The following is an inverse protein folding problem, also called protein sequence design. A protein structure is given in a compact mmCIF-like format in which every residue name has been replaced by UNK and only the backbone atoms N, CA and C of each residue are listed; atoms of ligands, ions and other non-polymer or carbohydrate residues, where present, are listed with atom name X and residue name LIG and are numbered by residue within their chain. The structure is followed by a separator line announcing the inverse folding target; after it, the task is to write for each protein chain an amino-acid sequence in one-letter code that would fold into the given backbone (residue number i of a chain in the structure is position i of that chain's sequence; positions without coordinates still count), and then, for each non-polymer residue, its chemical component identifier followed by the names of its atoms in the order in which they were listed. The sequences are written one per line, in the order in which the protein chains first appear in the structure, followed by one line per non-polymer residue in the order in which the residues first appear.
data_IF_774780575894
#
_entry.id   IF_774780575894
#
_cell.length_a   1.000
_cell.length_b   1.000
_cell.length_c   1.000
_cell.angle_alpha   90.00
_cell.angle_beta   90.00
_cell.angle_gamma   90.00
#
_symmetry.space_group_name_H-M   'P 1'
#
loop_
_entity.id
_entity.type
_entity.pdbx_description
1 polymer ?
#
# COMPACT_ATOMS: atom_id res chain seq x y z
N UNK A 1 5.23 18.85 11.84
CA UNK A 1 3.48 17.84 12.14
C UNK A 1 4.29 15.97 12.07
N UNK A 2 4.57 15.41 11.43
CA UNK A 2 5.40 13.62 11.67
C UNK A 2 6.34 13.78 13.01
N UNK A 3 7.24 14.59 13.38
CA UNK A 3 8.18 14.47 14.35
C UNK A 3 7.67 14.25 15.61
N UNK A 4 6.11 15.70 15.83
CA UNK A 4 5.87 15.86 16.87
C UNK A 4 4.94 14.40 17.17
N UNK A 5 4.05 14.02 15.91
CA UNK A 5 3.12 12.53 16.09
C UNK A 5 4.08 11.21 16.59
N UNK A 6 5.22 11.34 16.16
CA UNK A 6 6.40 10.04 16.32
C UNK A 6 6.65 9.88 17.88
N UNK A 7 7.50 11.46 18.37
CA UNK A 7 7.56 11.97 19.43
C UNK A 7 6.28 11.35 20.55
N UNK A 8 4.90 11.82 20.26
CA UNK A 8 3.80 11.53 20.83
C UNK A 8 3.66 10.21 20.66
N UNK A 9 3.53 9.65 19.94
CA UNK A 9 3.30 7.75 19.94
C UNK A 9 4.60 7.36 20.68
N UNK A 10 5.91 7.42 20.75
CA UNK A 10 6.90 7.28 21.55
C UNK A 10 6.70 7.42 23.12
N UNK A 11 6.16 8.69 23.43
CA UNK A 11 5.43 8.74 24.88
C UNK A 11 4.45 8.04 25.76
N UNK A 12 3.44 7.69 24.52
CA UNK A 12 2.17 6.42 25.03
C UNK A 12 2.96 5.99 24.97
N UNK A 13 3.16 4.92 24.16
CA UNK A 13 4.28 3.65 23.89
C UNK A 13 4.99 3.21 24.80
N UNK A 14 6.14 4.23 25.48
CA UNK A 14 6.84 4.22 26.77
C UNK A 14 6.09 3.72 27.86
N UNK A 15 4.88 4.07 27.82
CA UNK A 15 4.02 3.75 29.24
C UNK A 15 3.63 2.04 28.94
N UNK A 16 3.65 1.41 28.01
CA UNK A 16 2.97 0.07 27.67
C UNK A 16 4.42 -1.15 27.98
N UNK A 17 5.36 -0.62 28.30
CA UNK A 17 6.50 -1.18 28.84
C UNK A 17 7.67 -1.66 27.47
N UNK A 18 8.77 -2.37 28.05
CA UNK A 18 9.69 -2.34 26.81
C UNK A 18 9.37 -2.80 25.79
N UNK A 19 8.90 -3.91 25.52
CA UNK A 19 8.52 -4.70 24.27
C UNK A 19 7.71 -3.97 23.57
N UNK A 20 6.86 -3.20 24.13
CA UNK A 20 6.01 -3.01 22.88
C UNK A 20 7.17 -1.12 22.42
N UNK A 21 8.27 -1.02 23.35
CA UNK A 21 8.90 0.12 22.80
C UNK A 21 9.67 -0.34 21.78
N UNK A 22 9.95 -2.07 21.98
CA UNK A 22 11.12 -2.00 20.82
C UNK A 22 10.05 -2.90 19.79
N UNK A 23 9.09 -3.31 19.81
CA UNK A 23 8.21 -3.29 18.55
C UNK A 23 8.28 -1.70 17.74
N UNK A 24 7.91 -0.94 18.33
CA UNK A 24 7.62 0.65 17.66
C UNK A 24 9.30 0.98 17.49
N UNK A 25 10.17 0.50 17.76
CA UNK A 25 11.51 0.74 17.07
C UNK A 25 11.69 0.39 16.19
N UNK A 26 11.29 -0.95 16.08
CA UNK A 26 11.65 -1.59 14.77
C UNK A 26 10.70 -1.53 14.03
N UNK A 27 9.07 -1.36 13.93
CA UNK A 27 8.34 -0.43 12.86
C UNK A 27 8.94 0.52 12.11
N UNK A 28 9.43 1.49 13.19
CA UNK A 28 9.92 3.03 12.50
C UNK A 28 11.41 2.37 11.48
N UNK A 29 12.25 1.52 12.26
CA UNK A 29 13.50 1.17 11.37
C UNK A 29 13.05 0.47 10.11
N UNK A 30 11.98 -0.19 10.05
CA UNK A 30 11.21 -0.70 9.01
C UNK A 30 10.65 0.34 7.73
N UNK A 31 10.18 1.20 8.31
CA UNK A 31 9.58 2.14 7.78
C UNK A 31 10.65 2.98 7.30
N UNK A 32 11.79 3.56 7.21
CA UNK A 32 12.95 4.28 7.10
C UNK A 32 13.25 3.60 6.31
N UNK A 33 13.13 2.13 6.43
CA UNK A 33 14.26 1.49 5.35
C UNK A 33 13.18 1.22 4.33
N UNK A 34 11.84 1.10 3.72
CA UNK A 34 10.98 1.33 3.28
C UNK A 34 11.24 1.96 2.46
N UNK A 35 11.09 3.31 2.84
CA UNK A 35 11.72 4.96 2.26
C UNK A 35 12.73 5.34 1.86
N UNK A 36 13.66 4.37 2.21
CA UNK A 36 14.90 4.59 1.44
C UNK A 36 15.20 3.80 -0.06
N UNK A 37 14.08 2.92 0.08
CA UNK A 37 13.97 1.78 -1.18
C UNK A 37 13.40 2.64 -2.04
N UNK A 38 12.18 2.98 -1.60
CA UNK A 38 10.99 3.80 -2.46
C UNK A 38 11.86 4.69 -3.12
N UNK A 39 12.82 5.61 -2.45
CA UNK A 39 13.95 6.96 -3.01
C UNK A 39 14.66 6.20 -4.04
N UNK A 40 14.59 5.23 -4.62
CA UNK A 40 15.90 4.52 -5.11
C UNK A 40 15.08 3.17 -6.01
N UNK A 41 15.61 3.49 -7.49
CA UNK A 41 15.39 2.66 -8.56
C UNK A 41 15.26 1.26 -8.06
N UNK A 42 14.51 0.21 -8.59
CA UNK A 42 14.11 -1.16 -8.80
C UNK A 42 16.19 -1.55 -9.00
N UNK A 43 16.50 -2.43 -8.03
CA UNK A 43 18.06 -2.82 -8.54
C UNK A 43 18.32 -4.09 -9.72
N UNK A 44 18.99 -3.63 -10.80
CA UNK A 44 18.93 -4.75 -11.95
C UNK A 44 18.97 -6.15 -11.61
N UNK A 45 18.24 -6.86 -12.18
CA UNK A 45 18.06 -8.27 -11.90
C UNK A 45 17.10 -8.78 -11.02
N UNK A 46 16.66 -7.62 -10.07
CA UNK A 46 15.33 -7.87 -9.54
C UNK A 46 14.03 -7.60 -9.88
N UNK A 47 12.91 -8.12 -9.69
CA UNK A 47 11.77 -8.21 -10.62
C UNK A 47 10.93 -6.74 -10.02
N UNK A 48 10.51 -5.44 -10.76
CA UNK A 48 10.32 -4.40 -10.12
C UNK A 48 8.84 -4.57 -9.32
N UNK A 49 8.30 -5.61 -9.68
CA UNK A 49 6.56 -5.58 -9.11
C UNK A 49 6.88 -6.09 -7.87
N UNK A 50 7.56 -7.01 -7.56
CA UNK A 50 8.41 -7.60 -6.13
C UNK A 50 9.10 -6.35 -4.97
N UNK A 51 9.69 -6.13 -6.00
CA UNK A 51 10.46 -4.77 -5.36
C UNK A 51 9.61 -4.10 -5.17
N UNK A 52 8.69 -2.86 -5.31
CA UNK A 52 7.56 -2.29 -5.18
C UNK A 52 6.62 -2.71 -3.86
N UNK A 53 6.61 -3.88 -4.19
CA UNK A 53 5.19 -5.06 -3.26
C UNK A 53 6.22 -4.71 -1.99
N UNK A 54 7.55 -5.31 -2.09
CA UNK A 54 8.25 -4.79 -0.67
C UNK A 54 8.57 -3.64 -0.05
N UNK A 55 8.53 -2.85 -0.80
CA UNK A 55 8.35 -1.41 -0.22
C UNK A 55 7.01 -1.05 0.56
N UNK A 56 6.07 -1.34 -0.59
CA UNK A 56 4.39 -0.99 0.48
C UNK A 56 4.62 -1.71 1.59
N UNK A 57 5.11 -3.38 1.89
CA UNK A 57 5.47 -4.00 3.20
C UNK A 57 6.09 -3.28 4.11
N UNK A 58 7.32 -2.75 3.67
CA UNK A 58 7.81 -2.01 5.07
C UNK A 58 7.61 -0.37 4.95
N UNK A 59 7.14 -0.27 3.80
CA UNK A 59 6.80 1.50 4.46
C UNK A 59 5.12 2.03 5.20
N UNK A 60 3.90 0.95 4.27
CA UNK A 60 2.59 0.82 5.04
C UNK A 60 2.53 -0.02 5.38
N UNK A 61 2.77 -1.45 5.67
CA UNK A 61 2.04 -2.45 6.01
C UNK A 61 2.88 -2.63 7.45
N UNK A 62 4.07 -2.36 7.79
CA UNK A 62 4.70 -2.21 9.07
C UNK A 62 3.81 -1.53 10.07
N UNK A 63 3.44 -0.35 9.62
CA UNK A 63 2.79 0.44 10.59
C UNK A 63 1.49 -0.26 10.77
N UNK A 64 0.49 -0.57 10.13
CA UNK A 64 -0.88 -0.84 9.94
C UNK A 64 -0.56 -2.56 10.76
N UNK A 65 0.15 -3.35 10.76
CA UNK A 65 1.03 -4.32 11.22
C UNK A 65 0.97 -4.32 12.62
N UNK A 66 1.93 -2.93 13.03
CA UNK A 66 1.99 -2.54 14.37
C UNK A 66 0.85 -2.23 15.34
N UNK A 67 -0.01 -1.78 14.50
CA UNK A 67 -1.25 -1.26 15.00
C UNK A 67 -2.46 -2.40 15.38
N UNK A 68 -2.34 -3.01 14.47
CA UNK A 68 -3.14 -4.49 15.08
C UNK A 68 -2.27 -5.58 15.38
N UNK A 69 -1.21 -5.58 15.75
CA UNK A 69 -1.10 -6.16 17.12
C UNK A 69 -1.16 -5.89 18.02
N UNK A 70 -0.49 -4.45 18.53
CA UNK A 70 -1.19 -3.82 19.66
C UNK A 70 -2.03 -3.81 20.32
N UNK A 71 -3.38 -3.73 19.17
CA UNK A 71 -4.78 -4.31 19.44
C UNK A 71 -4.55 -5.41 19.83
N UNK A 72 -4.75 -6.20 19.74
CA UNK A 72 -4.45 -8.04 19.92
C UNK A 72 -3.66 -8.18 21.13
N UNK A 73 -2.54 -7.72 21.48
CA UNK A 73 -1.50 -7.59 22.35
C UNK A 73 -2.14 -7.05 23.95
N UNK A 74 -2.44 -5.54 23.94
CA UNK A 74 -3.32 -4.85 24.84
C UNK A 74 -4.60 -5.40 24.88
N UNK A 75 -5.40 -6.17 24.02
CA UNK A 75 -6.86 -6.93 24.26
C UNK A 75 -6.57 -7.93 24.90
N UNK A 76 -5.50 -8.44 25.10
CA UNK A 76 -4.90 -9.40 26.16
C UNK A 76 -5.58 -10.76 25.25
N UNK A 77 -5.09 -10.85 23.99
CA UNK A 77 -5.00 -12.19 23.27
C UNK A 77 -3.57 -12.94 23.35
N UNK A 78 -3.95 -14.72 22.89
CA UNK A 78 -2.96 -15.21 23.05
C UNK A 78 -1.70 -14.70 22.16
N UNK A 79 -0.41 -15.57 22.12
CA UNK A 79 0.20 -15.03 20.79
C UNK A 79 0.01 -14.94 19.49
N UNK A 80 -0.28 -16.40 19.37
CA UNK A 80 -1.00 -17.03 18.31
C UNK A 80 -1.57 -15.81 17.72
N UNK A 81 -2.75 -15.23 18.47
CA UNK A 81 -3.73 -14.49 17.22
C UNK A 81 -2.92 -13.13 17.59
N UNK A 82 -2.05 -12.55 18.32
CA UNK A 82 -0.80 -11.31 18.41
C UNK A 82 -0.44 -11.61 16.81
N UNK A 83 0.15 -12.60 16.67
CA UNK A 83 1.05 -12.78 15.07
C UNK A 83 0.10 -12.62 14.27
N UNK A 84 -1.07 -13.39 14.30
CA UNK A 84 -2.04 -13.45 12.87
C UNK A 84 -2.55 -12.23 13.09
N UNK A 85 -2.59 -11.14 14.03
CA UNK A 85 -3.40 -9.74 13.47
C UNK A 85 -2.54 -8.91 13.15
N UNK A 86 -0.64 -9.13 13.33
CA UNK A 86 0.02 -8.42 12.70
C UNK A 86 0.22 -8.68 10.94
N UNK A 87 -0.21 -10.09 10.66
CA UNK A 87 0.44 -10.97 9.47
C UNK A 87 -0.68 -10.35 8.78
N UNK A 88 -2.53 -9.82 9.42
CA UNK A 88 -3.72 -9.15 8.90
C UNK A 88 -3.25 -7.47 8.68
N UNK A 89 -2.79 -7.22 9.72
CA UNK A 89 -2.43 -5.95 9.56
C UNK A 89 -1.30 -5.44 8.47
N UNK A 90 -0.16 -6.02 7.98
CA UNK A 90 0.66 -5.82 7.28
C UNK A 90 -0.04 -6.38 5.92
N UNK A 91 -1.13 -7.11 5.75
CA UNK A 91 -1.87 -7.75 4.00
C UNK A 91 -3.10 -6.65 3.97
N UNK A 92 -3.88 -6.04 4.91
CA UNK A 92 -4.49 -4.70 4.72
C UNK A 92 -3.99 -3.74 4.33
N UNK A 93 -2.63 -3.08 5.20
CA UNK A 93 -1.48 -1.92 4.68
C UNK A 93 -1.06 -2.15 3.62
N UNK A 94 -0.57 -3.26 2.55
CA UNK A 94 -0.50 -3.65 1.43
C UNK A 94 -1.61 -2.97 0.78
N UNK A 95 -2.61 -3.34 0.84
CA UNK A 95 -3.86 -3.48 0.09
C UNK A 95 -4.54 -1.85 0.05
N UNK A 96 -4.24 -1.34 1.41
CA UNK A 96 -4.75 0.01 1.31
C UNK A 96 -3.86 0.93 -0.01
N UNK A 97 -2.53 0.77 0.50
CA UNK A 97 -1.30 1.62 -0.52
C UNK A 97 -1.80 1.43 -2.06
N UNK A 98 -2.19 -0.03 -2.33
CA UNK A 98 -2.21 -0.56 -3.70
C UNK A 98 -3.71 0.36 -4.14
N UNK A 99 -4.50 0.08 -3.14
CA UNK A 99 -5.76 0.93 -3.56
C UNK A 99 -5.90 2.65 -3.56
N UNK A 100 -4.77 2.84 -2.41
CA UNK A 100 -4.64 4.82 -2.70
C UNK A 100 -3.80 5.37 -4.18
N UNK A 101 -2.92 4.16 -4.44
CA UNK A 101 -2.60 4.03 -5.97
C UNK A 101 -3.22 4.37 -7.10
N UNK A 102 -4.51 3.13 -6.85
CA UNK A 102 -5.26 3.42 -8.40
C UNK A 102 -5.79 4.30 -7.89
N UNK A 103 -6.83 4.73 -7.02
CA UNK A 103 -7.52 6.37 -6.78
C UNK A 103 -6.78 7.42 -7.42
N UNK A 104 -5.29 7.67 -7.24
CA UNK A 104 -4.68 8.54 -8.04
C UNK A 104 -4.73 8.39 -9.51
N UNK A 105 -4.71 7.22 -9.89
CA UNK A 105 -5.00 6.81 -11.69
C UNK A 105 -6.23 7.69 -11.70
N UNK A 106 -7.33 6.63 -11.22
CA UNK A 106 -8.71 6.43 -11.57
C UNK A 106 -9.74 8.02 -11.07
N UNK A 107 -9.03 8.43 -10.46
CA UNK A 107 -9.88 9.73 -9.72
C UNK A 107 -10.49 11.19 -10.29
N UNK A 108 -11.79 11.45 -10.95
CA UNK A 108 -11.87 12.75 -11.17
C UNK A 108 -11.37 13.73 -10.70
N UNK A 109 -10.81 15.16 -10.67
CA UNK A 109 -10.68 16.24 -10.20
C UNK A 109 -11.65 16.46 -9.05
N UNK A 110 -13.24 16.28 -10.24
CA UNK A 110 -14.27 16.48 -9.15
C UNK A 110 -14.66 16.07 -8.02
N UNK A 111 -14.26 14.64 -7.67
CA UNK A 111 -15.01 13.72 -6.55
C UNK A 111 -14.16 13.99 -5.10
N UNK A 112 -12.23 13.84 -5.58
CA UNK A 112 -11.64 13.37 -4.18
C UNK A 112 -10.70 14.94 -4.19
N UNK A 113 -10.79 15.72 -4.82
CA UNK A 113 -10.29 16.96 -4.34
C UNK A 113 -8.55 16.92 -4.71
N UNK A 114 -7.92 15.72 -4.87
CA UNK A 114 -6.99 15.58 -5.46
C UNK A 114 -7.15 15.80 -7.07
N UNK A 115 -5.26 16.30 -7.47
CA UNK A 115 -4.90 16.21 -8.86
C UNK A 115 -4.68 14.64 -9.29
N UNK A 116 -5.31 14.06 -10.05
CA UNK A 116 -5.20 12.80 -10.14
C UNK A 116 -4.03 13.02 -11.59
N UNK A 117 -3.28 11.81 -11.23
CA UNK A 117 -1.68 11.53 -11.75
C UNK A 117 -0.81 12.22 -11.03
N UNK A 118 -0.80 12.56 -9.33
CA UNK A 118 0.44 12.94 -8.65
C UNK A 118 1.58 11.93 -8.41
N UNK A 119 1.33 10.82 -8.58
CA UNK A 119 2.50 9.55 -8.77
C UNK A 119 2.78 9.54 -9.86
N UNK A 120 2.34 9.97 -10.80
CA UNK A 120 3.24 9.99 -12.64
C UNK A 120 3.48 10.86 -12.63
N UNK A 121 3.21 12.63 -12.11
CA UNK A 121 3.76 13.31 -12.37
C UNK A 121 5.01 13.51 -11.54
N UNK A 122 5.22 13.20 -10.71
CA UNK A 122 6.86 12.78 -9.41
C UNK A 122 7.48 11.83 -9.90
N UNK A 123 6.38 10.71 -10.90
CA UNK A 123 7.80 9.55 -11.32
C UNK A 123 8.07 8.62 -10.28
N UNK A 124 6.87 8.17 -10.03
CA UNK A 124 6.42 6.99 -8.68
C UNK A 124 6.07 5.93 -9.91
N UNK A 125 6.38 5.10 -10.07
CA UNK A 125 6.29 3.81 -11.01
C UNK A 125 5.68 2.40 -9.55
N UNK A 126 4.07 2.80 -9.75
CA UNK A 126 3.02 2.54 -9.15
C UNK A 126 2.78 1.34 -10.12
N UNK A 127 1.61 0.54 -9.02
CA UNK A 127 1.68 -1.16 -9.78
C UNK A 127 0.82 -1.04 -11.03
N UNK A 128 0.09 -0.38 -11.67
CA UNK A 128 -0.42 -0.16 -12.90
C UNK A 128 0.95 0.57 -13.83
N UNK A 129 1.35 1.30 -13.72
CA UNK A 129 2.63 1.86 -14.32
C UNK A 129 3.50 0.72 -14.42
N UNK A 130 3.96 0.08 -13.55
CA UNK A 130 5.48 -1.20 -13.79
C UNK A 130 4.10 -2.37 -14.72
N UNK A 131 3.50 -2.89 -14.53
CA UNK A 131 2.61 -3.63 -15.49
C UNK A 131 2.47 -3.35 -16.73
N UNK A 132 2.10 -1.67 -17.28
CA UNK A 132 1.94 -0.99 -18.66
C UNK A 132 3.42 -1.62 -18.76
N UNK A 133 4.26 -0.64 -18.18
CA UNK A 133 5.74 -0.74 -18.43
C UNK A 133 6.20 -2.48 -19.05
N UNK A 134 5.83 -3.25 -18.47
CA UNK A 134 6.05 -4.56 -18.92
C UNK A 134 5.03 -5.27 -20.28
N UNK A 135 4.24 -5.09 -20.58
CA UNK A 135 3.53 -4.80 -21.34
C UNK A 135 4.36 -4.70 -22.98
N UNK A 136 3.89 -5.60 -23.63
CA UNK A 136 4.74 -5.50 -25.55
C UNK A 136 3.95 -5.69 -26.45
N UNK A 137 2.51 -4.98 -25.65
CA UNK A 137 1.58 -5.13 -27.00
C UNK A 137 2.16 -3.27 -27.69
N UNK A 138 2.50 -3.75 -29.10
CA UNK A 138 2.67 -2.32 -29.36
C UNK A 138 2.04 -0.86 -30.09
N UNK A 139 0.81 -1.41 -29.64
CA UNK A 139 -0.24 -0.40 -29.42
C UNK A 139 -0.31 0.57 -27.95
N UNK A 140 0.46 -0.02 -26.89
CA UNK A 140 1.24 0.43 -25.97
C UNK A 140 2.11 1.16 -26.04
N UNK A 141 2.96 1.40 -27.23
CA UNK A 141 4.32 2.03 -27.64
C UNK A 141 4.31 3.34 -26.85
N UNK A 142 3.22 4.21 -27.45
CA UNK A 142 3.13 5.73 -27.25
C UNK A 142 2.90 5.60 -25.21
N UNK A 143 2.40 4.83 -24.78
CA UNK A 143 2.06 5.09 -23.47
C UNK A 143 3.70 4.57 -22.98
N UNK A 144 4.16 3.62 -23.13
CA UNK A 144 5.86 2.85 -22.55
C UNK A 144 6.55 4.39 -22.98
N UNK A 145 6.33 4.95 -23.96
CA UNK A 145 7.20 6.10 -23.96
C UNK A 145 6.99 7.03 -22.64
N UNK A 146 5.80 7.60 -22.51
CA UNK A 146 5.35 8.49 -21.68
C UNK A 146 5.67 8.52 -20.23
N UNK A 147 5.62 7.21 -20.20
CA UNK A 147 5.61 6.43 -18.49
C UNK A 147 7.51 6.38 -18.25
N UNK A 148 8.60 6.25 -19.48
CA UNK A 148 9.44 6.56 -19.21
C UNK A 148 10.38 7.71 -19.32
N UNK A 149 9.55 8.48 -19.80
CA UNK A 149 9.78 10.59 -19.54
C UNK A 149 9.34 11.09 -18.54
N UNK A 150 9.78 12.29 -19.14
CA UNK A 150 9.50 13.24 -17.72
C UNK A 150 7.87 13.65 -18.14
N UNK A 151 7.12 13.45 -16.86
CA UNK A 151 5.29 13.80 -16.93
C UNK A 151 5.30 15.40 -16.01
N UNK A 152 6.22 16.48 -15.81
CA UNK A 152 5.81 17.19 -15.41
C UNK A 152 5.16 18.20 -16.06
N UNK A 153 5.17 18.20 -17.65
CA UNK A 153 3.96 19.06 -18.15
C UNK A 153 2.75 18.49 -18.52
N UNK A 154 1.61 19.27 -17.95
CA UNK A 154 0.39 19.19 -17.97
C UNK A 154 -0.19 18.17 -19.23
N UNK A 155 0.08 18.33 -20.44
CA UNK A 155 -0.41 17.85 -21.55
C UNK A 155 -0.17 16.22 -21.95
N UNK A 156 1.48 16.40 -21.51
CA UNK A 156 1.74 14.98 -21.69
C UNK A 156 1.36 14.08 -20.68
N UNK A 157 0.94 14.31 -19.23
CA UNK A 157 0.75 13.82 -17.87
C UNK A 157 -0.66 13.56 -18.23
N UNK A 158 -1.49 14.60 -18.70
CA UNK A 158 -3.07 14.35 -19.04
C UNK A 158 -2.96 12.64 -20.41
N UNK A 159 -2.21 12.99 -21.48
CA UNK A 159 -1.76 12.02 -22.23
C UNK A 159 -1.73 10.79 -21.55
N UNK A 160 -0.67 10.73 -20.93
CA UNK A 160 -0.63 9.55 -20.07
C UNK A 160 -1.65 8.61 -19.42
N UNK A 161 -1.89 9.83 -18.26
CA UNK A 161 -3.45 9.13 -17.49
C UNK A 161 -4.41 8.65 -18.20
N UNK A 162 -4.71 9.19 -19.55
CA UNK A 162 -5.72 8.91 -20.44
C UNK A 162 -5.51 7.42 -20.85
N UNK A 163 -4.18 7.00 -21.63
CA UNK A 163 -3.86 6.01 -22.27
C UNK A 163 -3.79 4.63 -20.78
N UNK A 164 -3.11 5.28 -19.75
CA UNK A 164 -3.02 4.62 -18.90
C UNK A 164 -4.38 3.84 -18.03
N UNK A 165 -5.12 4.82 -18.12
CA UNK A 165 -6.92 4.60 -17.78
C UNK A 165 -7.60 3.23 -18.81
N UNK A 166 -7.26 3.27 -19.80
CA UNK A 166 -7.29 2.60 -20.72
C UNK A 166 -6.83 1.54 -20.97
N UNK A 167 -5.45 0.88 -20.56
CA UNK A 167 -4.58 0.14 -20.18
C UNK A 167 -4.97 -1.12 -19.49
N UNK A 168 -5.14 -2.47 -20.42
CA UNK A 168 -5.39 -3.53 -19.14
C UNK A 168 -4.84 -3.49 -17.97
N UNK A 169 -3.39 -2.78 -18.39
CA UNK A 169 -2.86 -2.58 -16.50
C UNK A 169 -3.50 -2.69 -15.21
N UNK A 170 -3.95 -1.39 -15.69
CA UNK A 170 -5.19 -0.69 -14.08
C UNK A 170 -5.97 -1.69 -13.75
N UNK A 171 -6.78 -2.98 -14.60
CA UNK A 171 -7.34 -4.00 -14.14
C UNK A 171 -6.40 -4.69 -13.55
N UNK A 172 -5.36 -5.61 -13.74
CA UNK A 172 -4.91 -6.31 -13.54
C UNK A 172 -3.89 -5.94 -12.23
N UNK A 173 -4.20 -4.78 -11.90
CA UNK A 173 -3.37 -3.89 -10.74
C UNK A 173 -4.82 -3.91 -9.72
N UNK A 174 -6.06 -3.65 -9.77
CA UNK A 174 -7.08 -4.03 -9.37
C UNK A 174 -7.33 -5.34 -8.62
N UNK A 175 -7.39 -6.45 -9.88
CA UNK A 175 -7.17 -7.70 -9.37
C UNK A 175 -5.77 -8.13 -8.21
N UNK A 176 -4.91 -7.67 -8.62
CA UNK A 176 -4.10 -7.91 -7.96
C UNK A 176 -4.23 -7.10 -5.99
N UNK A 177 -4.74 -6.08 -6.27
CA UNK A 177 -5.26 -5.27 -4.80
C UNK A 177 -6.54 -6.35 -4.46
N UNK A 178 -7.08 -7.06 -5.10
CA UNK A 178 -8.16 -7.97 -4.66
C UNK A 178 -8.06 -9.11 -3.99
N UNK A 179 -6.93 -9.32 -4.62
CA UNK A 179 -6.36 -10.55 -4.04
C UNK A 179 -5.34 -10.45 -2.73
N UNK A 180 -4.50 -9.74 -2.06
CA UNK A 180 -4.03 -9.01 -0.99
C UNK A 180 -4.83 -8.97 -0.15
N UNK A 181 -6.49 -8.41 -0.96
CA UNK A 181 -7.47 -8.09 0.51
C UNK A 181 -8.01 -9.32 1.02
N UNK A 182 -8.27 -10.80 -0.44
CA UNK A 182 -8.69 -12.05 0.06
C UNK A 182 -7.50 -12.78 0.65
N UNK A 183 -6.59 -12.48 0.72
CA UNK A 183 -5.12 -12.71 1.42
C UNK A 183 -5.37 -12.23 3.34
N UNK A 184 -6.06 -11.28 3.30
CA UNK A 184 -5.97 -10.80 4.43
C UNK A 184 -7.52 -11.08 5.11
N UNK A 185 -8.22 -11.11 4.70
CA UNK A 185 -9.46 -11.80 5.34
C UNK A 185 -8.95 -13.23 5.61
N UNK A 186 -8.45 -13.99 4.77
CA UNK A 186 -7.88 -15.39 4.89
C UNK A 186 -6.95 -15.64 6.23
N UNK A 187 -6.69 -14.74 6.71
CA UNK A 187 -6.13 -14.87 7.99
C UNK A 187 -7.04 -14.82 9.20
N UNK A 188 -7.72 -14.19 8.63
CA UNK A 188 -8.86 -14.17 9.81
C UNK A 188 -9.90 -15.18 10.27
N UNK A 189 -9.54 -16.87 9.27
CA UNK A 189 -10.13 -17.25 9.28
C UNK A 189 -10.44 -18.27 10.55
N UNK A 190 -9.29 -18.42 11.60
CA UNK A 190 -8.89 -18.87 12.59
C UNK A 190 -9.98 -18.72 13.65
N UNK A 191 -9.92 -17.44 13.57
CA UNK A 191 -10.43 -16.29 14.78
C UNK A 191 -11.64 -16.66 14.62
N UNK A 192 -12.71 -16.97 16.48
CA UNK A 192 -14.19 -17.52 16.58
C UNK A 192 -15.03 -16.22 15.82
N UNK A 193 -16.13 -16.46 15.24
CA UNK A 193 -17.04 -15.71 14.26
C UNK A 193 -17.42 -14.75 15.86
N UNK A 194 -17.42 -13.22 15.38
CA UNK A 194 -17.42 -12.27 16.39
C UNK A 194 -17.90 -10.98 15.81
N UNK A 195 -18.60 -9.97 16.35
CA UNK A 195 -18.53 -8.75 15.77
C UNK A 195 -17.29 -8.00 15.27
N UNK A 196 -16.35 -8.30 16.39
CA UNK A 196 -14.94 -7.53 16.04
C UNK A 196 -13.95 -8.17 14.38
N UNK A 197 -14.35 -9.79 14.48
CA UNK A 197 -14.06 -10.47 13.46
C UNK A 197 -15.10 -10.05 11.66
N UNK A 198 -16.03 -9.90 12.11
CA UNK A 198 -17.26 -9.18 10.92
C UNK A 198 -16.13 -7.37 10.84
N UNK A 199 -16.07 -7.05 11.50
CA UNK A 199 -15.64 -5.67 11.79
C UNK A 199 -14.17 -5.35 11.15
N UNK A 200 -13.31 -6.38 11.20
CA UNK A 200 -11.98 -6.29 10.40
C UNK A 200 -12.37 -6.93 8.96
N UNK A 201 -13.13 -7.80 8.62
CA UNK A 201 -13.59 -8.53 7.18
C UNK A 201 -14.00 -6.95 6.35
N UNK A 202 -15.41 -6.03 7.24
CA UNK A 202 -15.89 -5.17 6.38
C UNK A 202 -14.59 -4.04 6.29
N UNK A 203 -13.88 -4.18 7.26
CA UNK A 203 -12.63 -3.13 6.89
C UNK A 203 -11.72 -3.10 5.70
N UNK A 204 -11.48 -4.43 5.37
CA UNK A 204 -10.79 -5.06 4.36
C UNK A 204 -11.98 -4.92 2.91
N UNK A 205 -12.59 -5.25 2.94
CA UNK A 205 -13.83 -5.04 1.90
C UNK A 205 -14.42 -3.90 1.15
N UNK A 206 -14.35 -2.62 2.66
CA UNK A 206 -14.04 -1.47 2.28
C UNK A 206 -13.04 -0.82 1.74
N UNK A 207 -11.94 -1.18 1.92
CA UNK A 207 -10.55 -0.67 1.14
C UNK A 207 -10.80 -1.30 -0.40
N UNK A 208 -11.19 -2.34 -0.41
CA UNK A 208 -10.54 -3.04 -1.45
C UNK A 208 -11.43 -2.85 -2.75
N UNK A 209 -12.95 -2.08 -2.21
CA UNK A 209 -14.14 -1.79 -3.16
C UNK A 209 -14.17 -0.35 -3.37
N UNK A 210 -13.35 0.56 -3.11
CA UNK A 210 -12.70 1.67 -3.32
C UNK A 210 -12.64 1.93 -4.88
N UNK A 211 -11.98 0.86 -5.23
CA UNK A 211 -11.21 0.74 -6.48
C UNK A 211 -11.96 0.24 -7.75
N UNK A 212 -12.86 -0.53 -7.22
CA UNK A 212 -13.84 -1.50 -8.00
C UNK A 212 -14.67 -0.24 -8.87
#
# INVERSE_FOLDING_TARGET
VGDLLFGKASELVAGLGAEAVLIQAQAFVRLCAGQIRDDRPCPPGDDPVDYYLGVLHDKTGSLIATAARYGAMFGGCSDDVVELMAAYGERLGVAFQLADDLIDIASDATETGKTPGTDLREGVDTLAVLYAKQGTDPADARLRELLSGDLRDDDRLAEALALLQANPAVERARETTRAVGVEAVALLGPLPESDAKAALTALVTSVVERVG
#
